data_IF_417937378417
#
_entry.id   IF_417937378417
#
_cell.length_a   1.000
_cell.length_b   1.000
_cell.length_c   1.000
_cell.angle_alpha   90.00
_cell.angle_beta   90.00
_cell.angle_gamma   90.00
#
_symmetry.space_group_name_H-M   'P 1'
#
loop_
_entity.id
_entity.type
_entity.pdbx_description
1 polymer ?
#
# COMPACT_ATOMS: atom_id res chain seq x y z
N UNK A 1 -41.20 35.72 91.18
CA UNK A 1 -40.77 35.33 90.28
C UNK A 1 -40.41 33.77 89.89
N UNK A 2 -41.37 32.80 89.47
CA UNK A 2 -41.08 31.37 89.84
C UNK A 2 -40.24 30.97 89.01
N UNK A 3 -39.71 30.06 89.64
CA UNK A 3 -38.43 29.07 88.61
C UNK A 3 -38.74 28.27 87.41
N UNK A 4 -40.02 28.01 87.17
CA UNK A 4 -40.52 27.14 86.34
C UNK A 4 -40.64 28.47 84.81
N UNK A 5 -40.89 29.51 84.83
CA UNK A 5 -40.35 30.63 84.42
C UNK A 5 -39.44 31.08 83.67
N UNK A 6 -38.51 30.96 84.57
CA UNK A 6 -36.75 31.12 84.39
C UNK A 6 -36.39 29.55 83.41
N UNK A 7 -36.88 28.68 84.27
CA UNK A 7 -36.23 27.60 82.92
C UNK A 7 -36.77 27.68 81.69
N UNK A 8 -38.10 28.01 81.31
CA UNK A 8 -38.74 27.98 79.99
C UNK A 8 -38.17 28.86 79.10
N UNK A 9 -37.77 29.83 79.96
CA UNK A 9 -36.89 31.13 78.94
C UNK A 9 -35.58 30.72 78.82
N UNK A 10 -35.16 29.87 79.76
CA UNK A 10 -33.50 29.38 79.26
C UNK A 10 -33.65 28.45 78.00
N UNK A 11 -35.20 27.33 77.88
CA UNK A 11 -35.39 26.75 77.11
C UNK A 11 -35.44 27.47 75.95
N UNK A 12 -36.48 28.27 75.77
CA UNK A 12 -36.85 28.91 74.52
C UNK A 12 -35.32 30.08 73.97
N UNK A 13 -34.41 30.39 74.76
CA UNK A 13 -33.19 30.39 74.14
C UNK A 13 -32.53 30.19 73.36
N UNK A 14 -32.32 28.72 74.21
CA UNK A 14 -31.90 27.61 73.67
C UNK A 14 -32.58 26.96 72.26
N UNK A 15 -33.81 27.18 72.20
CA UNK A 15 -34.29 26.79 71.12
C UNK A 15 -34.01 27.60 69.84
N UNK A 16 -34.19 29.02 70.61
CA UNK A 16 -33.77 29.83 69.28
C UNK A 16 -32.72 29.46 68.59
N UNK A 17 -31.64 29.65 69.47
CA UNK A 17 -30.31 29.36 68.73
C UNK A 17 -30.05 28.31 68.18
N UNK A 18 -30.55 27.08 68.52
CA UNK A 18 -30.41 26.38 67.49
C UNK A 18 -31.17 26.13 66.61
N UNK A 19 -32.12 27.21 66.11
CA UNK A 19 -33.04 26.83 65.07
C UNK A 19 -32.12 28.26 64.07
N UNK A 20 -32.02 29.07 64.51
CA UNK A 20 -30.66 30.03 63.67
C UNK A 20 -29.19 29.50 62.86
N UNK A 21 -28.99 28.16 64.41
CA UNK A 21 -27.91 27.39 63.81
C UNK A 21 -28.14 26.70 62.31
N UNK A 22 -28.91 25.77 62.65
CA UNK A 22 -30.29 24.64 61.45
C UNK A 22 -30.40 25.73 60.19
N UNK A 23 -30.69 26.80 60.46
CA UNK A 23 -31.21 28.02 59.40
C UNK A 23 -29.86 28.05 58.40
N UNK A 24 -29.09 28.65 59.17
CA UNK A 24 -26.98 28.69 58.52
C UNK A 24 -26.66 27.40 58.09
N UNK A 25 -26.77 26.54 58.78
CA UNK A 25 -26.69 24.93 57.16
C UNK A 25 -27.32 25.02 56.58
N UNK A 26 -28.51 25.34 56.22
CA UNK A 26 -29.72 25.28 55.41
C UNK A 26 -28.98 26.00 54.50
N UNK A 27 -29.02 27.10 54.42
CA UNK A 27 -28.49 28.17 53.32
C UNK A 27 -27.15 27.73 53.04
N UNK A 28 -26.18 27.35 53.79
CA UNK A 28 -24.98 26.60 53.57
C UNK A 28 -25.27 25.26 52.33
N UNK A 29 -25.88 24.45 52.80
CA UNK A 29 -26.35 23.13 52.07
C UNK A 29 -26.80 24.14 50.64
N UNK A 30 -27.92 24.45 50.73
CA UNK A 30 -28.45 25.40 49.31
C UNK A 30 -27.66 25.47 48.60
N UNK A 31 -26.75 26.62 48.88
CA UNK A 31 -25.40 27.28 48.48
C UNK A 31 -24.80 26.35 47.61
N UNK A 32 -24.26 25.46 48.58
CA UNK A 32 -23.42 24.27 48.18
C UNK A 32 -23.99 23.25 47.29
N UNK A 33 -25.28 22.82 47.43
CA UNK A 33 -26.23 22.34 46.35
C UNK A 33 -26.16 23.04 44.76
N UNK A 34 -26.68 24.24 45.08
CA UNK A 34 -26.63 24.95 43.66
C UNK A 34 -25.36 25.20 42.93
N UNK A 35 -24.36 25.46 43.95
CA UNK A 35 -23.04 25.15 43.06
C UNK A 35 -22.98 23.96 42.23
N UNK A 36 -23.18 22.74 43.25
CA UNK A 36 -22.99 21.45 42.48
C UNK A 36 -23.79 20.86 41.09
N UNK A 37 -24.96 21.62 41.06
CA UNK A 37 -26.15 21.88 39.92
C UNK A 37 -25.14 22.48 38.96
N UNK A 38 -24.39 23.83 39.03
CA UNK A 38 -24.18 24.42 38.01
C UNK A 38 -22.72 23.55 37.26
N UNK A 39 -22.29 22.96 37.74
CA UNK A 39 -20.68 21.83 37.81
C UNK A 39 -21.11 21.10 37.32
N UNK A 40 -22.55 20.38 37.03
CA UNK A 40 -23.06 18.81 36.48
C UNK A 40 -23.54 19.41 35.28
N UNK A 41 -24.57 20.89 35.19
CA UNK A 41 -25.02 21.18 34.06
C UNK A 41 -23.68 21.28 32.98
N UNK A 42 -22.78 22.24 33.90
CA UNK A 42 -21.70 22.53 32.93
C UNK A 42 -20.92 21.38 32.39
N UNK A 43 -20.51 20.19 33.24
CA UNK A 43 -19.92 18.95 32.74
C UNK A 43 -20.98 18.66 31.62
N UNK A 44 -22.30 18.37 31.89
CA UNK A 44 -23.10 17.40 31.06
C UNK A 44 -22.98 18.25 29.32
N UNK A 45 -22.79 19.26 29.34
CA UNK A 45 -22.66 20.53 28.30
C UNK A 45 -21.82 20.22 27.30
N UNK A 46 -20.14 20.27 28.40
CA UNK A 46 -18.81 19.68 28.19
C UNK A 46 -18.96 17.80 27.07
N UNK A 47 -19.74 17.07 27.85
CA UNK A 47 -19.76 15.67 27.91
C UNK A 47 -20.35 15.69 26.28
N UNK A 48 -21.31 16.71 26.17
CA UNK A 48 -22.31 16.11 24.99
C UNK A 48 -21.69 16.96 23.83
N UNK A 49 -20.72 18.25 23.80
CA UNK A 49 -19.71 18.65 22.72
C UNK A 49 -19.17 17.61 22.43
N UNK A 50 -17.92 17.32 23.64
CA UNK A 50 -17.34 15.99 23.49
C UNK A 50 -17.59 14.96 22.42
N UNK A 51 -19.05 14.22 23.08
CA UNK A 51 -19.51 13.59 21.60
C UNK A 51 -20.28 13.70 20.64
N UNK A 52 -20.32 14.94 20.26
CA UNK A 52 -20.51 15.84 18.86
C UNK A 52 -18.95 15.80 18.24
N UNK A 53 -18.37 16.13 18.51
CA UNK A 53 -17.04 16.08 18.20
C UNK A 53 -16.60 14.88 17.31
N UNK A 54 -16.84 14.05 18.67
CA UNK A 54 -16.37 12.79 18.27
C UNK A 54 -16.86 11.91 16.94
N UNK A 55 -18.34 12.07 17.07
CA UNK A 55 -19.04 11.64 16.38
C UNK A 55 -19.03 11.85 14.67
N UNK A 56 -18.41 13.28 14.63
CA UNK A 56 -18.03 14.40 13.51
C UNK A 56 -16.69 13.66 12.67
N UNK A 57 -15.50 13.58 14.02
CA UNK A 57 -14.57 13.25 13.17
C UNK A 57 -14.45 11.57 13.00
N UNK A 58 -15.29 10.59 13.61
CA UNK A 58 -15.71 9.23 13.20
C UNK A 58 -16.15 9.20 11.64
N UNK A 59 -17.10 10.07 10.94
CA UNK A 59 -17.56 10.55 10.06
C UNK A 59 -16.46 10.57 9.38
N UNK A 60 -16.03 11.44 9.80
CA UNK A 60 -14.57 12.32 8.33
C UNK A 60 -13.55 11.00 8.26
N UNK A 61 -13.21 10.40 9.46
CA UNK A 61 -12.36 9.61 9.41
C UNK A 61 -12.68 8.15 8.32
N UNK A 62 -14.01 8.00 8.49
CA UNK A 62 -14.37 7.07 7.33
C UNK A 62 -14.32 7.32 5.90
N UNK A 63 -14.37 8.63 5.89
CA UNK A 63 -14.59 9.36 4.51
C UNK A 63 -13.14 9.08 3.99
N UNK A 64 -12.26 9.49 4.79
CA UNK A 64 -11.02 10.13 4.30
C UNK A 64 -10.35 8.17 3.78
N UNK A 65 -10.64 7.13 4.65
CA UNK A 65 -10.44 6.04 4.84
C UNK A 65 -11.28 5.62 3.12
N UNK A 66 -12.13 5.48 2.76
CA UNK A 66 -12.67 5.64 1.73
C UNK A 66 -11.95 5.93 0.20
N UNK A 67 -11.84 7.09 0.15
CA UNK A 67 -11.06 8.42 -0.52
C UNK A 67 -9.77 7.57 -0.49
N UNK A 68 -8.85 7.41 0.49
CA UNK A 68 -7.74 6.77 0.06
C UNK A 68 -7.67 5.58 -0.36
N UNK A 69 -8.61 4.32 0.13
CA UNK A 69 -8.71 3.11 -0.74
C UNK A 69 -9.12 3.23 -2.42
N UNK A 70 -9.78 4.29 -2.52
CA UNK A 70 -10.34 4.02 -4.07
C UNK A 70 -9.12 5.27 -4.88
N UNK A 71 -8.26 6.02 -4.06
CA UNK A 71 -7.16 6.49 -4.86
C UNK A 71 -6.28 5.49 -4.76
N UNK A 72 -6.10 4.76 -4.55
CA UNK A 72 -5.23 3.47 -4.16
C UNK A 72 -5.17 2.60 -5.22
N UNK A 73 -6.83 2.33 -5.35
CA UNK A 73 -7.18 1.55 -6.27
C UNK A 73 -7.05 1.80 -7.81
N UNK A 74 -7.43 3.05 -8.08
CA UNK A 74 -6.86 4.07 -9.38
C UNK A 74 -5.93 4.18 -9.88
N UNK A 75 -4.26 4.22 -8.92
CA UNK A 75 -3.29 4.15 -8.86
C UNK A 75 -2.92 2.89 -9.20
N UNK A 76 -3.31 1.75 -9.02
CA UNK A 76 -3.20 0.14 -9.03
C UNK A 76 -3.54 0.02 -10.69
N UNK A 77 -4.74 0.67 -10.89
CA UNK A 77 -5.56 0.07 -12.16
C UNK A 77 -4.20 1.08 -13.36
N UNK A 78 -3.73 1.99 -12.79
CA UNK A 78 -3.22 3.20 -13.59
C UNK A 78 -1.80 2.28 -14.22
N UNK A 79 -1.46 1.61 -12.97
CA UNK A 79 -0.18 1.32 -12.90
C UNK A 79 -0.13 0.37 -14.16
N UNK A 80 -1.07 -0.89 -14.01
CA UNK A 80 -1.55 -2.04 -14.79
C UNK A 80 -1.58 -1.38 -16.40
N UNK A 81 -2.61 -0.43 -16.40
CA UNK A 81 -3.21 0.41 -17.59
C UNK A 81 -1.57 0.24 -18.59
N UNK A 82 -0.72 1.18 -18.06
CA UNK A 82 0.77 1.59 -18.17
C UNK A 82 1.12 0.28 -19.05
N UNK A 83 1.46 -0.67 -18.05
CA UNK A 83 2.39 -1.72 -18.37
C UNK A 83 1.76 -2.66 -19.21
N UNK A 84 0.31 -2.44 -19.44
CA UNK A 84 -0.29 -3.38 -20.77
C UNK A 84 0.16 -2.68 -21.68
N UNK A 85 -0.03 -1.56 -21.73
CA UNK A 85 0.71 -0.58 -22.89
C UNK A 85 2.00 -0.35 -23.32
N UNK A 86 3.02 -0.55 -22.55
CA UNK A 86 3.94 -1.19 -22.71
C UNK A 86 4.55 -2.32 -23.13
N UNK A 87 4.10 -3.21 -22.95
CA UNK A 87 4.06 -4.47 -23.27
C UNK A 87 3.68 -4.52 -25.06
N UNK A 88 2.40 -3.91 -25.40
CA UNK A 88 1.77 -3.73 -26.59
C UNK A 88 2.94 -3.26 -27.42
N UNK A 89 3.67 -2.56 -26.82
CA UNK A 89 5.14 -1.76 -27.49
C UNK A 89 6.26 -2.58 -27.63
N UNK A 90 6.12 -3.02 -26.82
CA UNK A 90 7.32 -4.06 -26.88
C UNK A 90 7.38 -5.59 -26.80
N UNK A 91 6.56 -6.51 -27.60
CA UNK A 91 6.35 -7.91 -28.09
C UNK A 91 6.99 -8.47 -28.19
N UNK A 92 8.37 -8.35 -27.63
CA UNK A 92 9.80 -8.94 -27.58
C UNK A 92 10.41 -9.32 -25.88
N UNK A 93 9.55 -8.51 -25.43
CA UNK A 93 9.64 -8.39 -23.76
C UNK A 93 8.50 -9.17 -22.73
N UNK A 94 9.45 -10.30 -22.27
CA UNK A 94 8.20 -11.08 -21.31
C UNK A 94 7.49 -10.74 -20.47
N UNK A 95 5.84 -10.82 -20.41
CA UNK A 95 5.32 -10.20 -19.58
C UNK A 95 5.69 -10.37 -18.08
N UNK A 96 6.10 -11.69 -17.56
CA UNK A 96 6.55 -12.24 -16.61
C UNK A 96 7.48 -11.17 -15.61
N UNK A 97 8.31 -10.84 -16.35
CA UNK A 97 9.64 -9.92 -15.66
C UNK A 97 9.17 -8.42 -15.78
N UNK A 98 7.85 -8.01 -15.83
CA UNK A 98 7.15 -6.16 -15.83
C UNK A 98 6.06 -6.49 -14.83
N UNK A 99 5.93 -6.09 -13.47
CA UNK A 99 5.91 -5.92 -12.40
C UNK A 99 5.46 -4.48 -11.85
N UNK A 100 5.10 -4.82 -10.57
CA UNK A 100 4.68 -3.06 -9.76
C UNK A 100 3.22 -2.85 -9.40
N UNK A 101 2.97 -2.04 -8.47
CA UNK A 101 2.25 -1.95 -7.92
C UNK A 101 1.89 0.15 -8.73
N UNK A 102 2.74 0.52 -8.83
CA UNK A 102 3.26 1.93 -9.13
C UNK A 102 3.19 2.00 -10.28
N UNK A 103 3.56 3.30 -10.70
CA UNK A 103 3.82 3.42 -12.49
C UNK A 103 5.94 3.27 -11.81
N UNK A 104 6.50 3.72 -11.02
CA UNK A 104 7.71 3.62 -10.79
C UNK A 104 8.46 2.41 -10.60
N UNK A 105 7.29 1.18 -9.94
CA UNK A 105 8.20 -0.05 -9.89
C UNK A 105 7.77 -0.23 -11.08
N UNK A 106 6.76 -0.30 -12.13
CA UNK A 106 6.52 -0.97 -13.24
C UNK A 106 7.80 -0.73 -14.20
N UNK A 107 8.68 1.05 -13.98
CA UNK A 107 9.29 1.23 -15.06
C UNK A 107 10.71 0.95 -14.47
N UNK A 108 11.10 0.46 -13.38
CA UNK A 108 12.00 -0.67 -12.93
C UNK A 108 11.92 -1.89 -13.27
N UNK A 109 10.89 -2.27 -13.06
CA UNK A 109 11.01 -3.72 -13.23
C UNK A 109 11.14 -3.59 -15.13
N UNK A 110 11.12 -2.71 -15.54
CA UNK A 110 10.76 -2.82 -17.25
C UNK A 110 12.45 -2.62 -17.27
N UNK A 111 12.81 -1.85 -17.15
CA UNK A 111 14.46 -1.56 -16.99
C UNK A 111 15.24 -2.42 -16.72
N UNK A 112 14.63 -3.75 -15.43
CA UNK A 112 15.26 -4.81 -15.52
C UNK A 112 14.88 -6.21 -16.77
N UNK A 113 13.93 -5.97 -17.08
CA UNK A 113 13.51 -7.13 -17.98
C UNK A 113 14.56 -6.87 -19.03
N UNK A 114 14.13 -5.31 -20.03
CA UNK A 114 15.26 -5.09 -20.80
C UNK A 114 16.76 -5.49 -20.94
N UNK A 115 17.41 -4.98 -19.59
CA UNK A 115 18.52 -5.54 -19.58
C UNK A 115 18.72 -7.55 -19.55
N UNK A 116 18.01 -8.26 -18.90
CA UNK A 116 17.65 -9.32 -19.00
C UNK A 116 17.87 -10.17 -20.17
N UNK A 117 16.96 -9.42 -21.25
CA UNK A 117 16.41 -9.82 -22.13
C UNK A 117 17.81 -9.52 -23.12
N UNK A 118 18.15 -8.53 -23.18
CA UNK A 118 19.61 -8.37 -23.78
C UNK A 118 20.79 -9.24 -23.78
N UNK A 119 20.91 -9.14 -22.54
CA UNK A 119 21.84 -10.21 -22.16
C UNK A 119 21.58 -11.80 -22.53
N UNK A 120 20.54 -12.21 -22.55
CA UNK A 120 19.77 -13.50 -22.51
C UNK A 120 20.27 -13.33 -24.28
N UNK A 121 19.62 -12.29 -25.66
CA UNK A 121 19.81 -12.68 -26.53
C UNK A 121 21.75 -12.39 -27.22
N UNK A 122 22.70 -11.98 -26.78
CA UNK A 122 23.57 -11.87 -26.74
C UNK A 122 24.28 -12.82 -26.19
N UNK A 123 23.77 -13.80 -25.24
CA UNK A 123 24.46 -15.08 -24.40
C UNK A 123 24.08 -16.32 -25.93
N UNK A 124 22.66 -16.06 -26.49
CA UNK A 124 22.45 -17.09 -27.58
C UNK A 124 23.18 -16.66 -29.03
N UNK A 125 23.58 -15.34 -29.18
CA UNK A 125 24.27 -15.26 -30.58
C UNK A 125 25.83 -15.80 -30.13
N UNK A 126 26.40 -15.28 -29.45
CA UNK A 126 27.78 -16.10 -29.20
C UNK A 126 27.19 -17.29 -28.83
N UNK A 127 26.85 -18.08 -28.66
CA UNK A 127 26.56 -20.02 -28.95
C UNK A 127 26.26 -20.13 -30.43
N UNK A 128 25.39 -19.13 -30.86
CA UNK A 128 25.24 -19.47 -32.38
C UNK A 128 26.07 -19.36 -33.10
N UNK A 129 27.22 -18.51 -33.15
CA UNK A 129 28.80 -18.13 -33.61
C UNK A 129 29.98 -19.58 -33.36
N UNK A 130 29.60 -19.90 -32.03
CA UNK A 130 30.67 -20.66 -31.54
C UNK A 130 30.22 -22.38 -32.50
N UNK A 131 28.75 -22.90 -32.38
CA UNK A 131 28.30 -23.32 -33.41
C UNK A 131 28.39 -23.26 -34.89
N UNK A 132 28.81 -22.22 -35.48
CA UNK A 132 29.18 -22.22 -36.97
C UNK A 132 30.40 -22.40 -37.09
N UNK A 133 30.37 -24.12 -37.24
CA UNK A 133 31.27 -25.07 -38.33
C UNK A 133 31.57 -24.32 -39.55
N UNK A 134 32.67 -24.52 -40.02
CA UNK A 134 32.61 -23.36 -41.45
C UNK A 134 32.49 -24.44 -42.42
N UNK A 135 31.70 -24.18 -43.36
CA UNK A 135 31.14 -24.70 -44.09
C UNK A 135 32.28 -24.54 -45.33
N UNK A 136 32.92 -25.85 -45.19
CA UNK A 136 34.12 -26.19 -46.66
C UNK A 136 35.11 -26.75 -45.57
N UNK A 137 34.77 -28.05 -45.86
CA UNK A 137 35.37 -29.03 -46.38
C UNK A 137 35.21 -29.00 -47.81
N UNK A 138 37.00 -28.83 -48.42
CA UNK A 138 36.91 -28.46 -50.29
C UNK A 138 36.63 -29.80 -50.71
N UNK A 139 35.31 -29.62 -51.94
CA UNK A 139 34.68 -30.62 -52.47
C UNK A 139 36.07 -31.44 -52.70
N UNK A 140 36.75 -32.48 -52.39
CA UNK A 140 36.97 -33.31 -53.41
C UNK A 140 37.15 -33.53 -54.92
N UNK A 141 37.68 -32.57 -55.69
CA UNK A 141 37.75 -32.59 -57.06
C UNK A 141 38.59 -33.97 -56.91
N UNK A 142 37.48 -34.97 -57.90
CA UNK A 142 38.31 -35.87 -58.56
C UNK A 142 38.96 -35.33 -59.94
N UNK A 143 40.20 -36.16 -60.53
CA UNK A 143 40.69 -36.09 -61.25
C UNK A 143 40.13 -35.50 -62.70
N UNK A 144 40.38 -34.09 -63.02
CA UNK A 144 39.63 -33.57 -64.55
C UNK A 144 39.96 -34.38 -65.09
N UNK A 145 38.98 -35.33 -65.97
CA UNK A 145 38.84 -36.34 -66.65
C UNK A 145 38.60 -35.49 -68.51
N UNK A 146 38.10 -34.30 -68.05
CA UNK A 146 37.37 -33.44 -69.24
C UNK A 146 38.27 -33.12 -70.45
N UNK A 147 39.45 -33.21 -70.11
CA UNK A 147 40.51 -33.18 -71.46
C UNK A 147 41.10 -34.43 -71.74
N UNK A 148 40.38 -35.15 -71.74
CA UNK A 148 40.83 -36.26 -72.26
C UNK A 148 39.82 -37.38 -72.89
N UNK A 149 40.30 -37.66 -74.69
CA UNK A 149 39.80 -37.87 -75.42
C UNK A 149 39.26 -39.36 -75.19
N UNK A 150 38.13 -39.90 -75.88
CA UNK A 150 37.04 -41.01 -75.51
C UNK A 150 37.66 -42.27 -75.50
N UNK A 151 39.05 -42.52 -76.35
CA UNK A 151 39.58 -43.45 -76.29
C UNK A 151 40.98 -43.67 -75.16
N UNK A 152 41.18 -42.17 -74.54
CA UNK A 152 42.22 -42.22 -73.65
C UNK A 152 41.77 -42.54 -72.21
N UNK A 153 40.25 -42.09 -72.40
CA UNK A 153 39.61 -42.50 -70.74
C UNK A 153 39.13 -44.07 -70.86
N UNK A 154 39.26 -44.79 -72.14
CA UNK A 154 38.93 -46.18 -71.89
C UNK A 154 40.06 -46.71 -71.45
N UNK A 155 40.93 -46.51 -72.33
CA UNK A 155 42.33 -47.18 -71.63
C UNK A 155 43.27 -46.97 -70.17
N UNK A 156 42.41 -45.50 -69.89
CA UNK A 156 42.94 -45.36 -68.23
C UNK A 156 41.60 -46.46 -67.21
N UNK A 157 40.82 -46.47 -67.91
CA UNK A 157 39.52 -47.66 -67.18
C UNK A 157 40.14 -48.84 -67.16
N UNK A 158 40.57 -49.42 -68.03
CA UNK A 158 41.60 -50.67 -68.46
C UNK A 158 42.89 -51.33 -67.72
N UNK A 159 43.43 -50.23 -67.74
CA UNK A 159 44.58 -49.96 -66.63
C UNK A 159 44.31 -50.44 -64.93
N UNK A 160 43.62 -49.52 -64.57
CA UNK A 160 43.02 -49.61 -62.97
C UNK A 160 41.49 -50.95 -62.27
N UNK A 161 41.70 -51.36 -63.64
CA UNK A 161 40.82 -52.94 -62.89
C UNK A 161 41.85 -54.20 -62.99
#
# INVERSE_FOLDING_TARGET
>A
MDEEVVLLEEQLASAHADIERLQSHLSEAEAQAASRDAELTEARRGLEAAQGELAARTVDLESLRTLAGETRAQAIAAAQRYRDTVLAHEPHLPADLVGGETIDAVDESLARARQTVAQVRQHLEQQAQSLRVPAGAPVRAGPDLSSLSAAEKIRLGLQQS
#
